data_IF_973641338265
#
_entry.id   IF_973641338265
#
_cell.length_a   1.000
_cell.length_b   1.000
_cell.length_c   1.000
_cell.angle_alpha   90.00
_cell.angle_beta   90.00
_cell.angle_gamma   90.00
#
_symmetry.space_group_name_H-M   'P 1'
#
loop_
_entity.id
_entity.type
_entity.pdbx_description
1 polymer ?
#
# COMPACT_ATOMS: atom_id res chain seq x y z
N UNK A 1 17.15 -3.50 -18.53
CA UNK A 1 17.46 -3.98 -17.44
C UNK A 1 17.27 -1.85 -16.13
N UNK A 2 17.17 -1.25 -16.94
CA UNK A 2 16.41 0.02 -16.39
C UNK A 2 15.37 0.41 -16.12
N UNK A 3 14.50 -0.21 -16.56
CA UNK A 3 13.05 -0.60 -16.31
C UNK A 3 12.61 -0.84 -14.80
N UNK A 4 13.49 -1.60 -14.35
CA UNK A 4 13.23 -2.19 -12.91
C UNK A 4 13.87 -1.40 -11.73
N UNK A 5 14.90 -0.52 -12.22
CA UNK A 5 15.37 0.61 -11.15
C UNK A 5 14.48 1.64 -11.13
N UNK A 6 13.78 2.26 -11.40
CA UNK A 6 12.83 3.15 -11.54
C UNK A 6 11.20 2.66 -11.30
N UNK A 7 11.21 1.64 -10.56
CA UNK A 7 10.52 1.00 -9.82
C UNK A 7 10.22 0.46 -8.45
N UNK A 8 11.22 0.58 -8.17
CA UNK A 8 11.53 0.27 -6.54
C UNK A 8 11.46 1.57 -5.62
N UNK A 9 10.93 1.57 -4.76
CA UNK A 9 10.04 2.38 -3.90
C UNK A 9 11.17 2.66 -2.96
N UNK A 10 11.55 3.98 -2.42
CA UNK A 10 12.13 4.05 -1.25
C UNK A 10 11.21 4.53 -0.46
N UNK A 11 11.39 3.28 1.03
CA UNK A 11 10.68 3.07 2.25
C UNK A 11 11.19 3.95 3.26
N UNK A 12 12.14 4.34 3.71
CA UNK A 12 13.02 4.91 4.88
C UNK A 12 14.13 6.40 4.44
N UNK A 13 13.95 7.26 4.68
CA UNK A 13 15.48 7.66 5.08
C UNK A 13 15.57 8.34 6.68
N UNK A 14 16.91 8.58 7.11
CA UNK A 14 17.37 8.94 8.17
C UNK A 14 17.53 7.08 8.34
N UNK A 15 18.56 7.32 9.53
CA UNK A 15 18.39 5.86 10.48
C UNK A 15 18.01 6.29 12.14
N UNK A 16 17.21 5.83 12.57
CA UNK A 16 15.87 6.20 13.30
C UNK A 16 16.75 6.48 14.56
N UNK A 17 17.54 5.64 14.90
CA UNK A 17 18.51 5.26 16.76
C UNK A 17 19.73 6.84 16.45
N UNK A 18 19.87 7.06 15.52
CA UNK A 18 20.40 8.54 15.25
C UNK A 18 19.56 9.47 15.43
N UNK A 19 18.56 9.73 14.92
CA UNK A 19 17.50 10.31 14.76
C UNK A 19 16.79 10.70 16.06
N UNK A 20 16.62 10.08 16.56
CA UNK A 20 15.76 9.97 17.81
C UNK A 20 16.62 10.20 19.30
N UNK A 21 17.85 9.82 19.00
CA UNK A 21 18.74 9.82 20.00
C UNK A 21 19.22 11.98 20.06
N UNK A 22 18.69 12.44 19.03
CA UNK A 22 19.46 14.35 19.11
C UNK A 22 17.70 14.73 19.33
N UNK A 23 17.93 15.61 19.96
CA UNK A 23 16.28 16.97 20.07
C UNK A 23 16.73 18.11 19.57
N UNK A 24 16.72 18.44 18.69
CA UNK A 24 16.75 19.25 17.45
C UNK A 24 15.89 20.00 16.58
N UNK A 25 15.91 21.20 15.96
CA UNK A 25 15.09 21.53 15.08
C UNK A 25 15.86 20.80 13.99
N UNK A 26 14.95 20.26 12.83
CA UNK A 26 15.28 19.42 11.60
C UNK A 26 16.01 20.14 10.90
N UNK A 27 16.14 21.20 10.44
CA UNK A 27 16.95 22.41 9.42
C UNK A 27 18.50 22.48 10.56
N UNK A 28 18.97 22.37 11.80
CA UNK A 28 19.93 22.12 12.42
C UNK A 28 20.92 20.31 12.19
N UNK A 29 19.50 18.97 11.50
CA UNK A 29 20.27 18.39 12.02
C UNK A 29 21.28 17.78 11.16
N UNK A 30 22.35 16.85 11.84
CA UNK A 30 23.57 16.62 11.07
C UNK A 30 23.37 15.00 11.08
N UNK A 31 22.38 14.44 11.27
CA UNK A 31 22.41 13.03 10.94
C UNK A 31 22.68 12.49 10.16
N UNK A 32 22.74 11.27 10.01
CA UNK A 32 23.17 10.86 8.26
C UNK A 32 21.72 10.53 7.78
N UNK A 33 21.22 10.90 6.44
CA UNK A 33 19.73 10.50 6.37
C UNK A 33 20.27 9.33 5.02
N UNK A 34 20.54 8.19 5.50
CA UNK A 34 20.52 6.68 4.90
C UNK A 34 20.03 6.88 4.04
N UNK A 35 19.25 5.84 2.93
CA UNK A 35 18.06 5.55 2.67
C UNK A 35 18.24 4.59 1.90
N UNK A 36 16.59 3.74 2.22
CA UNK A 36 16.60 2.48 2.36
C UNK A 36 15.04 2.40 1.14
N UNK A 37 15.37 1.22 0.04
CA UNK A 37 14.61 1.29 -0.73
C UNK A 37 14.22 -0.75 -0.88
N UNK A 38 13.49 -0.78 -1.05
CA UNK A 38 12.86 -2.53 -1.24
C UNK A 38 12.97 -2.52 -3.08
N UNK A 39 13.29 -3.40 -3.57
CA UNK A 39 13.32 -4.10 -4.68
C UNK A 39 12.83 -5.50 -4.72
N UNK A 40 13.22 -6.32 -5.98
CA UNK A 40 12.99 -7.47 -6.40
C UNK A 40 13.24 -8.51 -5.19
N UNK A 41 14.74 -8.11 -4.55
CA UNK A 41 15.43 -9.09 -3.46
C UNK A 41 15.13 -8.46 -2.34
N UNK A 42 14.78 -7.47 -1.90
CA UNK A 42 14.53 -7.01 -0.75
C UNK A 42 13.17 -6.74 -1.02
N UNK A 43 11.59 -7.61 -0.87
CA UNK A 43 10.67 -6.89 -1.28
C UNK A 43 10.16 -6.10 -0.15
N UNK A 44 8.79 -5.53 -0.39
CA UNK A 44 8.23 -5.13 0.65
C UNK A 44 6.50 -4.57 0.11
N UNK A 45 6.35 -6.15 0.78
CA UNK A 45 4.77 -5.47 -0.24
C UNK A 45 3.47 -5.09 0.19
N UNK A 46 3.83 -4.68 1.82
CA UNK A 46 3.18 -3.91 2.36
C UNK A 46 2.79 -2.37 1.97
N UNK A 47 4.28 -2.12 2.23
CA UNK A 47 4.33 -0.53 2.12
C UNK A 47 4.39 0.28 0.50
N UNK A 48 4.34 -1.43 -0.34
CA UNK A 48 4.58 -1.10 -2.21
C UNK A 48 2.59 -0.65 -2.45
N UNK A 49 2.48 -1.95 -1.88
CA UNK A 49 0.52 -2.22 -1.93
C UNK A 49 -0.43 -0.71 -1.13
N UNK A 50 0.74 -0.28 -0.17
CA UNK A 50 0.03 1.18 0.64
C UNK A 50 0.17 2.59 -0.94
N UNK A 51 1.64 2.29 -0.77
CA UNK A 51 1.87 3.50 -1.56
C UNK A 51 0.82 3.45 -3.03
N UNK A 52 0.75 2.08 -3.54
CA UNK A 52 -0.31 2.36 -4.55
C UNK A 52 -1.42 2.63 -4.41
N UNK A 53 -2.14 2.26 -3.11
CA UNK A 53 -3.42 2.89 -2.43
C UNK A 53 -3.62 4.10 -2.22
N UNK A 54 -2.35 4.87 -1.85
CA UNK A 54 -2.19 6.39 -1.70
C UNK A 54 -2.15 7.43 -2.79
N UNK A 55 -1.27 6.38 -3.76
CA UNK A 55 -1.65 7.40 -5.47
C UNK A 55 -2.60 7.25 -6.06
N UNK A 56 -3.39 5.64 -5.94
CA UNK A 56 -4.77 5.56 -6.70
C UNK A 56 -5.74 6.28 -6.27
N UNK A 57 -5.83 7.14 -5.14
CA UNK A 57 -6.73 7.49 -4.35
C UNK A 57 -6.44 8.99 -4.88
N UNK A 58 -5.27 9.25 -3.98
CA UNK A 58 -4.57 11.20 -4.63
C UNK A 58 -4.96 11.38 -6.29
N UNK A 59 -4.89 10.33 -6.97
CA UNK A 59 -5.53 10.74 -8.47
C UNK A 59 -6.49 10.96 -8.83
N UNK A 60 -7.47 10.76 -7.85
CA UNK A 60 -9.20 11.19 -8.14
C UNK A 60 -9.24 11.95 -7.30
N UNK A 61 -8.45 12.62 -6.64
CA UNK A 61 -8.74 13.96 -5.66
C UNK A 61 -8.75 14.90 -7.21
N UNK A 62 -6.50 14.75 -7.66
CA UNK A 62 -6.14 15.68 -8.81
C UNK A 62 -7.10 15.48 -10.21
N UNK A 63 -8.44 14.45 -10.51
CA UNK A 63 -8.85 13.97 -11.15
C UNK A 63 -9.09 15.52 -12.13
N UNK A 64 -9.80 16.36 -11.79
CA UNK A 64 -10.57 17.62 -12.33
C UNK A 64 -9.42 18.98 -12.01
N UNK A 65 -9.18 19.18 -11.40
CA UNK A 65 -7.61 20.14 -10.30
C UNK A 65 -6.07 20.36 -11.64
N UNK A 66 -5.84 18.92 -11.78
CA UNK A 66 -5.16 18.61 -11.89
C UNK A 66 -5.07 17.37 -12.96
N UNK A 67 -5.50 17.15 -14.20
CA UNK A 67 -5.58 15.88 -15.16
C UNK A 67 -4.13 15.03 -15.25
N UNK A 68 -3.45 16.19 -15.45
CA UNK A 68 -1.86 15.60 -16.18
C UNK A 68 -1.27 14.80 -15.07
N UNK A 69 -1.50 15.60 -13.73
CA UNK A 69 -0.77 14.86 -12.59
C UNK A 69 -1.68 13.62 -12.01
N UNK A 70 -2.65 13.69 -12.44
CA UNK A 70 -3.80 12.81 -11.84
C UNK A 70 -3.19 11.54 -12.46
N UNK A 71 -2.67 11.60 -14.14
CA UNK A 71 -2.50 10.48 -14.86
C UNK A 71 -1.53 9.71 -14.15
N UNK A 72 -0.48 10.81 -14.11
CA UNK A 72 1.18 10.52 -13.19
C UNK A 72 0.67 9.89 -12.66
N UNK A 73 0.17 10.22 -10.74
CA UNK A 73 -0.21 9.46 -10.25
C UNK A 73 -1.08 7.74 -10.54
N UNK A 74 -2.26 8.17 -11.09
CA UNK A 74 -2.95 6.79 -11.41
C UNK A 74 -1.82 5.17 -12.18
N UNK A 75 -0.86 6.12 -13.29
CA UNK A 75 -0.05 4.83 -13.77
C UNK A 75 0.88 4.74 -13.04
N UNK A 76 1.46 5.33 -12.00
CA UNK A 76 2.33 5.21 -11.08
C UNK A 76 1.87 4.07 -9.72
N UNK A 77 0.55 4.27 -9.30
CA UNK A 77 0.09 3.10 -8.36
C UNK A 77 -0.33 1.69 -8.87
N UNK A 78 -0.81 1.92 -10.84
CA UNK A 78 -0.72 0.03 -11.11
C UNK A 78 0.25 -0.11 -11.24
N UNK A 79 1.56 0.57 -11.43
CA UNK A 79 3.08 -0.04 -11.79
C UNK A 79 3.51 -0.33 -10.39
N UNK A 80 3.50 0.14 -9.61
CA UNK A 80 4.00 -0.06 -7.82
C UNK A 80 2.94 -1.21 -6.99
N UNK A 81 1.73 -1.24 -8.04
CA UNK A 81 0.99 -2.59 -7.24
C UNK A 81 1.05 -3.70 -8.12
N UNK A 82 1.54 -3.68 -8.86
CA UNK A 82 2.07 -4.79 -10.34
C UNK A 82 3.34 -5.26 -9.11
N UNK A 83 4.01 -4.18 -8.85
CA UNK A 83 5.50 -5.19 -8.35
C UNK A 83 5.39 -5.63 -6.84
N UNK A 84 4.65 -5.15 -5.95
CA UNK A 84 3.81 -5.36 -4.45
C UNK A 84 3.60 -6.97 -4.92
N UNK A 85 2.43 -6.96 -5.95
CA UNK A 85 1.34 -8.76 -5.86
C UNK A 85 2.50 -9.60 -6.45
N UNK A 86 3.53 -9.05 -7.74
CA UNK A 86 4.81 -9.88 -8.08
C UNK A 86 5.95 -10.43 -7.23
N UNK A 87 5.70 -9.51 -6.04
CA UNK A 87 7.26 -9.68 -5.26
C UNK A 87 6.89 -9.62 -3.96
N UNK A 88 6.05 -10.87 -3.62
CA UNK A 88 5.54 -11.12 -2.16
C UNK A 88 6.49 -11.70 -0.88
N UNK A 89 7.16 -10.34 -0.22
CA UNK A 89 7.24 -10.51 0.95
C UNK A 89 7.28 -9.53 1.57
N UNK A 90 7.51 -9.56 3.03
CA UNK A 90 7.37 -8.64 4.03
C UNK A 90 8.33 -7.29 3.98
N UNK A 91 8.55 -6.33 4.13
CA UNK A 91 9.26 -5.31 4.34
C UNK A 91 10.67 -5.53 5.51
N UNK A 92 9.60 -5.94 6.21
CA UNK A 92 10.61 -5.89 8.02
C UNK A 92 10.91 -7.56 7.47
N UNK A 93 10.75 -8.05 6.20
CA UNK A 93 11.94 -8.99 6.56
C UNK A 93 13.29 -8.94 6.23
N UNK A 94 13.10 -7.92 5.08
CA UNK A 94 15.19 -7.40 4.61
C UNK A 94 15.26 -6.30 5.12
N UNK A 95 14.62 -5.38 6.00
CA UNK A 95 14.79 -3.98 6.35
C UNK A 95 14.41 -4.18 8.16
N UNK A 96 14.24 -5.01 8.43
CA UNK A 96 14.09 -5.08 10.20
C UNK A 96 15.34 -4.59 11.14
N UNK A 97 16.18 -4.14 10.86
CA UNK A 97 16.96 -3.57 11.64
C UNK A 97 16.88 -1.98 11.77
N UNK A 98 16.07 -1.63 10.57
CA UNK A 98 16.33 -0.04 10.19
C UNK A 98 15.09 0.14 10.75
N UNK A 99 13.76 -0.67 10.19
CA UNK A 99 12.58 -0.27 10.49
C UNK A 99 11.82 -0.82 11.98
N UNK A 100 12.40 -1.40 12.70
CA UNK A 100 12.07 -2.35 13.73
C UNK A 100 12.37 -1.68 14.68
N UNK A 101 12.09 -1.10 16.10
CA UNK A 101 10.83 -1.50 16.19
C UNK A 101 9.62 -0.60 16.33
N UNK A 102 10.28 0.07 15.29
CA UNK A 102 9.26 1.31 14.89
C UNK A 102 8.07 1.31 14.31
N UNK A 103 7.89 0.72 13.42
CA UNK A 103 6.78 -0.12 12.25
C UNK A 103 7.75 -1.55 11.42
N UNK A 104 7.14 -2.47 12.16
CA UNK A 104 6.84 -3.35 12.27
C UNK A 104 5.76 -3.81 11.62
N UNK A 105 5.71 -4.85 10.15
CA UNK A 105 4.40 -5.93 9.81
C UNK A 105 4.03 -6.63 10.89
N UNK A 106 3.14 -6.46 11.41
CA UNK A 106 2.20 -7.32 12.40
C UNK A 106 1.44 -8.29 11.68
N UNK A 107 0.43 -7.25 11.02
CA UNK A 107 -0.85 -7.90 10.13
C UNK A 107 -0.49 -8.80 9.08
N UNK A 108 1.07 -8.94 8.66
CA UNK A 108 1.55 -9.19 7.32
C UNK A 108 0.81 -7.93 6.29
N UNK A 109 0.68 -8.69 4.77
CA UNK A 109 1.04 -7.87 3.72
C UNK A 109 -0.67 -8.23 2.91
N UNK A 110 -1.33 -8.65 3.80
CA UNK A 110 -3.00 -9.64 2.93
C UNK A 110 -3.77 -8.40 2.45
N UNK A 111 -3.56 -7.85 3.65
CA UNK A 111 -4.65 -6.74 3.75
C UNK A 111 -4.50 -5.33 2.75
N UNK A 112 -2.96 -4.98 3.15
CA UNK A 112 -2.78 -3.69 1.99
C UNK A 112 -3.00 -4.29 0.32
N UNK A 113 -2.87 -5.83 0.16
CA UNK A 113 -3.03 -6.28 -1.52
C UNK A 113 -4.52 -5.76 -1.39
N UNK A 114 -5.28 -6.15 -0.85
CA UNK A 114 -6.80 -5.85 -0.80
C UNK A 114 -7.08 -4.82 -0.84
N UNK A 115 -6.50 -4.29 -0.07
CA UNK A 115 -6.80 -2.88 0.54
C UNK A 115 -6.25 -1.50 -1.24
N UNK A 116 -5.06 -1.77 -1.87
CA UNK A 116 -4.28 -1.42 -2.88
C UNK A 116 -5.29 -1.91 -4.06
N UNK A 117 -5.50 -3.07 -4.28
CA UNK A 117 -6.46 -3.44 -5.21
C UNK A 117 -8.34 -2.61 -5.09
N UNK A 118 -8.61 -2.59 -4.05
CA UNK A 118 -9.82 -1.90 -3.59
C UNK A 118 -9.64 -0.25 -4.70
N UNK A 119 -8.72 0.12 -4.26
CA UNK A 119 -8.23 1.86 -4.25
C UNK A 119 -8.31 1.64 -5.49
N UNK A 120 -7.61 0.76 -6.69
CA UNK A 120 -7.00 0.91 -7.96
C UNK A 120 -8.70 0.54 -8.71
N UNK A 121 -9.65 -0.34 -8.30
CA UNK A 121 -10.90 -0.30 -8.37
C UNK A 121 -11.43 0.94 -8.47
N UNK A 122 -11.68 1.58 -7.34
CA UNK A 122 -12.34 2.40 -7.26
C UNK A 122 -12.01 3.79 -8.47
N UNK A 123 -10.44 4.26 -8.75
CA UNK A 123 -9.80 5.21 -9.51
C UNK A 123 -9.91 4.54 -10.76
N UNK A 124 -9.83 3.55 -11.43
CA UNK A 124 -10.03 2.94 -12.71
C UNK A 124 -11.18 2.30 -12.98
N UNK A 125 -11.84 1.99 -12.31
CA UNK A 125 -13.45 0.80 -12.85
C UNK A 125 -13.08 -0.42 -13.60
N UNK A 126 -11.46 -0.79 -13.48
CA UNK A 126 -11.24 -1.85 -14.30
C UNK A 126 -11.13 -3.18 -13.59
N UNK A 127 -12.14 -3.95 -14.02
CA UNK A 127 -12.51 -5.14 -13.71
C UNK A 127 -11.55 -6.10 -13.02
N UNK A 128 -10.59 -6.49 -13.52
CA UNK A 128 -9.53 -6.78 -13.21
C UNK A 128 -9.05 -6.75 -11.41
N UNK A 129 -9.41 -5.36 -11.53
CA UNK A 129 -9.22 -5.49 -9.30
C UNK A 129 -10.18 -6.19 -8.81
N UNK A 130 -11.37 -5.86 -9.48
CA UNK A 130 -12.39 -6.69 -8.72
C UNK A 130 -12.60 -8.08 -8.59
N UNK A 131 -12.16 -8.47 -10.05
CA UNK A 131 -11.91 -10.44 -9.88
C UNK A 131 -10.91 -10.60 -8.74
N UNK A 132 -9.15 -9.67 -8.89
CA UNK A 132 -8.42 -10.13 -7.83
C UNK A 132 -9.39 -10.24 -6.49
N UNK A 133 -9.89 -8.98 -6.31
CA UNK A 133 -10.24 -8.84 -4.96
C UNK A 133 -11.13 -10.40 -4.23
N UNK A 134 -11.70 -10.45 -5.56
CA UNK A 134 -13.10 -11.85 -5.02
C UNK A 134 -12.10 -13.00 -5.00
N UNK A 135 -11.08 -13.25 -6.05
CA UNK A 135 -9.84 -14.44 -6.16
C UNK A 135 -9.38 -14.69 -4.43
N UNK A 136 -8.61 -13.73 -4.33
CA UNK A 136 -7.84 -13.25 -2.95
C UNK A 136 -8.70 -13.26 -1.53
N UNK A 137 -9.74 -12.62 -1.48
CA UNK A 137 -10.06 -12.17 -0.35
C UNK A 137 -10.23 -12.85 0.54
N UNK A 138 -11.47 -13.43 0.41
CA UNK A 138 -10.96 -14.97 1.25
C UNK A 138 -10.27 -15.78 1.63
N UNK A 139 -8.96 -15.66 0.56
CA UNK A 139 -7.89 -16.27 1.56
C UNK A 139 -6.84 -15.68 2.43
N UNK A 140 -7.40 -14.03 2.31
CA UNK A 140 -6.14 -12.85 2.49
C UNK A 140 -7.41 -12.23 3.79
N UNK A 141 -8.10 -12.92 4.57
CA UNK A 141 -8.50 -12.43 6.04
C UNK A 141 -9.58 -11.37 5.37
N UNK A 142 -10.15 -11.68 4.41
CA UNK A 142 -11.53 -10.52 4.08
C UNK A 142 -12.87 -10.88 4.61
N UNK A 143 -12.71 -11.89 5.55
CA UNK A 143 -13.94 -12.10 6.56
C UNK A 143 -13.20 -12.29 7.89
N UNK A 144 -11.89 -12.22 8.54
CA UNK A 144 -11.62 -11.79 9.84
C UNK A 144 -12.19 -10.94 10.57
N UNK A 145 -12.76 -11.34 11.54
CA UNK A 145 -13.26 -10.28 12.24
C UNK A 145 -11.92 -8.80 13.17
N UNK A 146 -11.60 -8.13 12.26
CA UNK A 146 -11.01 -7.34 12.54
C UNK A 146 -11.73 -5.93 12.92
N UNK A 147 -11.57 -4.93 13.75
CA UNK A 147 -12.41 -4.01 14.28
C UNK A 147 -11.45 -2.95 14.01
N UNK A 148 -10.21 -3.00 13.64
CA UNK A 148 -9.36 -1.43 13.56
C UNK A 148 -9.12 -1.57 12.28
N UNK A 149 -9.18 -0.06 11.70
CA UNK A 149 -8.32 0.40 10.89
C UNK A 149 -6.67 1.34 11.28
N UNK A 150 -5.92 0.70 10.86
CA UNK A 150 -4.50 1.12 11.21
C UNK A 150 -3.43 1.35 10.01
N UNK A 151 -1.82 1.74 10.29
CA UNK A 151 -1.27 1.64 9.20
C UNK A 151 -0.56 0.37 8.72
N UNK A 152 -0.58 -0.72 10.08
CA UNK A 152 -0.64 -1.88 9.72
C UNK A 152 -1.24 -2.82 9.58
N UNK A 153 -2.68 -2.54 9.62
CA UNK A 153 -3.92 -3.41 9.40
C UNK A 153 -4.96 -2.43 8.43
N UNK A 154 -5.53 -2.90 7.35
CA UNK A 154 -6.08 -2.60 6.12
C UNK A 154 -7.67 -2.80 5.95
N UNK A 155 -7.82 -4.47 6.44
CA UNK A 155 -9.02 -5.08 6.52
C UNK A 155 -10.36 -4.60 6.43
N UNK A 156 -10.86 -3.30 7.34
CA UNK A 156 -11.63 -2.67 8.12
C UNK A 156 -12.01 -1.97 6.61
N UNK A 157 -10.68 -0.82 6.39
CA UNK A 157 -10.92 -0.01 5.51
C UNK A 157 -11.02 -0.49 4.13
N UNK A 158 -10.39 -1.71 3.92
CA UNK A 158 -10.82 -2.56 2.59
C UNK A 158 -12.43 -3.05 2.59
N UNK A 159 -12.87 -3.67 3.42
CA UNK A 159 -14.24 -3.84 3.51
C UNK A 159 -15.21 -2.23 3.86
N UNK A 160 -15.16 -1.59 4.31
CA UNK A 160 -15.82 -0.32 3.68
C UNK A 160 -15.67 0.34 2.76
N UNK A 161 -14.33 0.20 1.81
CA UNK A 161 -14.34 0.83 0.21
C UNK A 161 -15.00 -0.24 -0.25
N UNK A 162 -15.24 -1.28 -0.37
CA UNK A 162 -15.61 -2.32 -1.06
C UNK A 162 -17.02 -2.56 -0.74
N UNK A 163 -17.89 -2.32 0.18
CA UNK A 163 -19.23 -2.29 0.60
C UNK A 163 -20.10 -1.48 -0.50
N UNK A 164 -19.29 -0.22 -0.76
CA UNK A 164 -20.59 0.54 -1.62
C UNK A 164 -20.79 -0.39 -2.87
N UNK A 165 -19.86 -0.95 -3.41
CA UNK A 165 -19.82 -1.80 -4.44
C UNK A 165 -20.78 -2.90 -4.63
N UNK A 166 -20.99 -3.29 -3.12
CA UNK A 166 -21.76 -4.67 -3.10
C UNK A 166 -23.03 -4.19 -3.00
N UNK A 167 -23.41 -3.18 -2.17
CA UNK A 167 -24.78 -2.37 -1.69
C UNK A 167 -25.20 -1.64 -2.86
N UNK A 168 -24.36 -0.86 -3.47
CA UNK A 168 -24.91 0.00 -4.85
C UNK A 168 -25.07 -1.19 -6.14
N UNK A 169 -23.93 -1.95 -6.02
CA UNK A 169 -23.75 -2.49 -7.95
C UNK A 169 -24.00 -3.96 -7.67
N UNK A 170 -24.48 -4.39 -6.63
CA UNK A 170 -25.04 -5.48 -6.81
C UNK A 170 -24.10 -6.84 -7.22
N UNK A 171 -22.48 -6.82 -6.58
CA UNK A 171 -21.82 -7.51 -6.95
C UNK A 171 -21.74 -8.58 -6.23
N UNK A 172 -22.07 -10.03 -7.15
CA UNK A 172 -22.41 -11.03 -6.24
C UNK A 172 -21.34 -11.72 -5.58
N UNK A 173 -20.12 -11.45 -5.85
CA UNK A 173 -18.44 -12.02 -5.17
C UNK A 173 -17.91 -11.57 -4.48
N UNK A 174 -18.73 -10.53 -3.93
CA UNK A 174 -17.96 -9.40 -2.68
C UNK A 174 -19.00 -9.48 -1.26
N UNK A 175 -19.46 -11.03 -1.40
CA UNK A 175 -20.38 -10.92 -0.22
C UNK A 175 -19.59 -10.85 0.91
N UNK A 176 -18.52 -11.01 1.28
CA UNK A 176 -17.99 -11.10 2.29
C UNK A 176 -17.68 -9.43 2.93
N UNK A 177 -18.00 -8.69 2.19
CA UNK A 177 -17.73 -7.38 2.73
C UNK A 177 -18.81 -6.64 2.57
N UNK A 178 -20.02 -7.33 3.45
CA UNK A 178 -21.14 -6.32 3.67
C UNK A 178 -21.51 -6.22 5.00
N UNK A 179 -20.38 -6.35 5.96
CA UNK A 179 -20.56 -6.30 7.44
C UNK A 179 -19.78 -5.58 7.46
#
# INVERSE_FOLDING_TARGET
NSITLCLSPFVEVGDATKDHACWERPEDMDTPKSVFKIDKNNSGTEVAAETAAAFASASMVFRKSDPSYSSILLNRAIRVFEFADKYRASYSDGLKTFVCPYYCSSSGYQDELLWGAAWLHRATRNPMYLRYIERNGQMRGAGEADYTFGWDNKHVGARILLSKSVLVHRVQGLQVYKG
#
